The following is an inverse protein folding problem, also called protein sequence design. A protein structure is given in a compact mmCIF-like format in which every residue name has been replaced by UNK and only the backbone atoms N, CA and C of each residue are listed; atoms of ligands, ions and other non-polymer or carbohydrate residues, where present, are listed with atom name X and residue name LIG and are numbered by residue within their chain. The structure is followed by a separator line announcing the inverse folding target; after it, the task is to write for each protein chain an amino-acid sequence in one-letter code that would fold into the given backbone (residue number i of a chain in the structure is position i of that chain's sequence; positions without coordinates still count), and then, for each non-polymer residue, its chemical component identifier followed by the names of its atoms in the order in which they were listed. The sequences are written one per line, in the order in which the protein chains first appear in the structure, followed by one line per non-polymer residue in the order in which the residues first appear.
data_IF_779938375766
#
_entry.id   IF_779938375766
#
_cell.length_a   1.000
_cell.length_b   1.000
_cell.length_c   1.000
_cell.angle_alpha   90.00
_cell.angle_beta   90.00
_cell.angle_gamma   90.00
#
_symmetry.space_group_name_H-M   'P 1'
#
loop_
_entity.id
_entity.type
_entity.pdbx_description
1 polymer ?
#
# COMPACT_ATOMS: atom_id res chain seq x y z
N UNK A 1 -23.99 2.10 -49.72
CA UNK A 1 -24.96 1.22 -48.79
C UNK A 1 -23.83 1.16 -47.62
N UNK A 2 -24.06 2.04 -46.75
CA UNK A 2 -23.06 2.17 -45.34
C UNK A 2 -24.30 2.08 -44.32
N UNK A 3 -24.90 0.98 -44.10
CA UNK A 3 -25.98 1.80 -42.53
C UNK A 3 -25.68 1.03 -41.13
N UNK A 4 -24.31 1.15 -40.82
CA UNK A 4 -23.70 0.87 -39.66
C UNK A 4 -23.12 2.18 -39.04
N UNK A 5 -24.01 3.44 -39.10
CA UNK A 5 -23.40 4.29 -38.19
C UNK A 5 -24.74 4.17 -36.55
N UNK A 6 -25.13 3.32 -36.26
CA UNK A 6 -26.17 2.91 -35.09
C UNK A 6 -25.51 2.42 -34.54
N UNK A 7 -24.55 1.72 -34.18
CA UNK A 7 -23.96 1.27 -32.57
C UNK A 7 -23.50 2.22 -31.77
N UNK A 8 -23.56 3.89 -31.87
CA UNK A 8 -23.25 4.36 -30.79
C UNK A 8 -23.55 4.20 -29.61
N UNK A 9 -22.65 4.23 -28.57
CA UNK A 9 -23.29 4.46 -27.17
C UNK A 9 -22.76 2.94 -26.36
N UNK A 10 -21.08 2.39 -26.70
CA UNK A 10 -20.91 2.18 -25.51
C UNK A 10 -19.52 2.57 -25.26
N UNK A 11 -20.12 4.25 -24.89
CA UNK A 11 -19.05 5.32 -24.19
C UNK A 11 -19.02 4.67 -22.99
N UNK A 12 -17.86 4.07 -22.81
CA UNK A 12 -16.95 3.54 -21.71
C UNK A 12 -15.52 3.11 -21.45
N UNK A 13 -15.11 3.71 -22.61
CA UNK A 13 -14.02 2.85 -22.21
C UNK A 13 -13.08 3.41 -21.29
N UNK A 14 -13.00 2.73 -19.83
CA UNK A 14 -12.17 2.45 -19.01
C UNK A 14 -10.73 1.69 -19.65
N UNK A 15 -10.17 1.99 -20.19
CA UNK A 15 -8.44 1.28 -20.67
C UNK A 15 -8.51 1.57 -19.09
N UNK A 16 -8.16 0.56 -18.52
CA UNK A 16 -7.18 0.67 -17.27
C UNK A 16 -5.61 1.14 -17.61
N UNK A 17 -5.22 2.46 -16.91
CA UNK A 17 -4.52 3.23 -17.01
C UNK A 17 -3.58 2.05 -15.99
N UNK A 18 -2.80 1.61 -16.72
CA UNK A 18 -1.54 0.36 -15.95
C UNK A 18 -0.97 1.23 -14.93
N UNK A 19 -1.28 1.14 -13.71
CA UNK A 19 -0.68 1.50 -12.38
C UNK A 19 0.87 1.09 -12.34
N UNK A 20 1.74 1.80 -12.01
CA UNK A 20 3.00 1.34 -11.90
C UNK A 20 3.33 0.32 -10.95
N UNK A 21 3.93 -0.61 -10.88
CA UNK A 21 3.63 -1.59 -9.48
C UNK A 21 4.49 -1.19 -8.55
N UNK A 22 3.87 -1.26 -6.98
CA UNK A 22 4.04 -0.57 -5.90
C UNK A 22 5.38 -1.62 -5.57
N UNK A 23 6.85 -0.81 -5.46
CA UNK A 23 7.72 -1.62 -5.07
C UNK A 23 7.43 -2.29 -3.76
N UNK A 24 7.91 -3.67 -3.38
CA UNK A 24 7.87 -5.12 -2.84
C UNK A 24 8.23 -4.34 -1.39
N UNK A 25 7.80 -4.88 -0.45
CA UNK A 25 8.33 -5.10 1.00
C UNK A 25 9.49 -5.55 1.22
N UNK A 26 10.27 -5.23 2.21
CA UNK A 26 11.34 -5.59 2.77
C UNK A 26 12.72 -5.89 1.51
N UNK A 27 13.40 -6.92 1.81
CA UNK A 27 14.66 -7.34 1.20
C UNK A 27 13.94 -7.46 -0.46
N UNK A 28 13.13 -7.93 -1.15
CA UNK A 28 12.18 -7.81 -2.27
C UNK A 28 12.22 -6.26 -2.76
N UNK A 29 12.60 -5.31 -2.29
CA UNK A 29 13.03 -3.98 -2.75
C UNK A 29 14.64 -3.67 -3.26
N UNK A 30 14.40 -3.06 -4.23
CA UNK A 30 15.90 -3.18 -4.63
C UNK A 30 16.84 -2.11 -3.64
N UNK A 31 16.20 -1.46 -3.10
CA UNK A 31 16.61 -0.33 -2.33
C UNK A 31 16.84 -0.88 -0.91
N UNK A 32 16.71 -1.68 -0.40
CA UNK A 32 16.04 -2.74 0.95
C UNK A 32 15.00 -2.36 1.63
N UNK A 33 14.77 -2.69 2.74
CA UNK A 33 13.74 -2.45 3.74
C UNK A 33 13.62 -0.66 3.78
N UNK A 34 12.04 -0.46 3.92
CA UNK A 34 11.73 1.09 4.15
C UNK A 34 12.05 1.38 5.46
N UNK A 35 12.25 1.14 6.47
CA UNK A 35 12.35 0.56 7.99
C UNK A 35 12.59 -1.21 8.91
N UNK A 36 13.04 -0.37 9.76
CA UNK A 36 13.20 -2.00 10.24
C UNK A 36 11.80 -2.58 10.96
N UNK A 37 10.62 -1.94 10.21
CA UNK A 37 8.93 -3.47 10.71
C UNK A 37 8.87 -3.03 9.24
N UNK A 38 9.56 -2.76 8.24
CA UNK A 38 8.91 -3.19 6.21
C UNK A 38 9.56 -5.17 6.36
N UNK A 39 8.60 -5.76 6.46
CA UNK A 39 9.08 -6.86 6.01
C UNK A 39 8.27 -7.77 5.26
N UNK A 40 8.87 -8.98 4.20
CA UNK A 40 8.07 -9.70 3.37
C UNK A 40 6.75 -10.30 3.74
N UNK A 41 7.48 -10.96 5.00
CA UNK A 41 6.45 -11.68 5.79
C UNK A 41 5.99 -11.03 6.63
N UNK A 42 4.15 -10.78 6.08
CA UNK A 42 3.31 -10.08 6.66
C UNK A 42 3.38 -10.48 8.45
N UNK A 43 3.62 -11.32 8.94
CA UNK A 43 3.78 -12.08 9.82
C UNK A 43 4.43 -11.73 10.97
N UNK A 44 5.56 -10.92 10.78
CA UNK A 44 6.63 -10.35 11.11
C UNK A 44 5.98 -8.64 11.17
N UNK A 45 5.24 -7.94 10.62
CA UNK A 45 5.02 -6.85 11.19
C UNK A 45 4.02 -6.92 12.28
N UNK A 46 5.08 -6.21 12.94
CA UNK A 46 4.36 -5.03 14.58
C UNK A 46 3.31 -4.30 14.08
N UNK A 47 2.04 -4.68 14.72
CA UNK A 47 0.56 -4.10 14.69
C UNK A 47 0.58 -2.49 14.78
N UNK A 48 1.77 -2.23 15.76
CA UNK A 48 1.40 -0.91 16.19
C UNK A 48 2.68 -0.13 15.61
N UNK A 49 2.84 1.45 15.25
CA UNK A 49 3.96 1.78 14.69
C UNK A 49 5.55 2.04 15.18
N UNK A 50 6.84 1.54 14.85
CA UNK A 50 7.64 1.53 15.29
C UNK A 50 8.53 3.02 15.07
N UNK A 51 10.01 2.97 16.39
CA UNK A 51 10.39 4.36 16.25
C UNK A 51 10.94 4.46 14.70
N UNK A 52 11.27 3.58 14.37
CA UNK A 52 11.85 3.73 12.86
C UNK A 52 10.69 3.92 11.99
N UNK A 53 10.08 3.94 12.04
CA UNK A 53 8.12 4.06 11.03
C UNK A 53 8.33 5.25 11.17
N UNK A 54 8.26 5.73 12.34
CA UNK A 54 8.00 7.37 12.42
C UNK A 54 9.23 8.40 11.82
N UNK A 55 10.18 7.77 11.45
CA UNK A 55 11.52 8.36 10.98
C UNK A 55 11.51 8.00 9.51
N UNK A 56 11.13 7.19 9.23
CA UNK A 56 10.83 6.69 7.55
C UNK A 56 9.93 8.21 6.65
N UNK A 57 10.98 8.33 5.91
CA UNK A 57 10.02 9.27 4.48
C UNK A 57 9.13 8.40 3.58
N UNK A 58 9.32 7.74 3.20
CA UNK A 58 8.96 6.69 2.80
C UNK A 58 7.66 5.99 2.79
N UNK A 59 6.82 6.13 1.71
CA UNK A 59 5.16 5.46 1.57
C UNK A 59 5.56 4.43 1.87
N UNK A 60 4.49 3.63 2.92
CA UNK A 60 4.18 1.84 3.28
C UNK A 60 4.15 1.25 1.51
N UNK A 61 4.26 -0.08 1.99
CA UNK A 61 3.77 -0.59 0.48
C UNK A 61 2.33 -1.12 0.81
N UNK A 62 1.89 -1.11 -0.06
CA UNK A 62 0.14 -1.06 0.05
C UNK A 62 -0.19 -1.53 -1.42
N UNK A 63 -0.37 -3.54 -0.53
CA UNK A 63 -0.95 -4.43 -1.86
C UNK A 63 -2.02 -3.91 -2.66
N UNK A 64 -1.93 -3.82 -3.52
CA UNK A 64 -3.33 -3.60 -4.82
C UNK A 64 -3.99 -4.69 -4.59
N UNK A 65 -5.55 -4.54 -4.28
CA UNK A 65 -6.38 -5.81 -4.20
C UNK A 65 -7.25 -6.27 -5.60
N UNK A 66 -6.45 -6.19 -6.57
CA UNK A 66 -6.25 -6.30 -8.12
C UNK A 66 -6.95 -8.08 -8.16
N UNK A 67 -8.21 -8.48 -8.62
CA UNK A 67 -8.34 -9.84 -8.68
C UNK A 67 -7.30 -10.62 -9.61
N UNK A 68 -6.38 -9.98 -10.91
CA UNK A 68 -4.82 -10.18 -11.29
C UNK A 68 -3.82 -10.48 -10.84
N UNK A 69 -3.65 -11.00 -9.39
CA UNK A 69 -2.74 -11.12 -8.33
C UNK A 69 -1.18 -10.22 -8.73
N UNK A 70 -1.85 -8.76 -8.49
CA UNK A 70 -0.44 -8.61 -8.74
C UNK A 70 -0.10 -7.97 -6.52
N UNK A 71 -1.10 -7.93 -6.01
CA UNK A 71 -0.67 -8.00 -5.02
C UNK A 71 0.09 -9.23 -4.31
N UNK A 72 1.27 -8.50 -3.28
CA UNK A 72 1.85 -9.97 -2.78
C UNK A 72 2.44 -11.06 -3.35
N UNK A 73 2.48 -10.71 -4.78
CA UNK A 73 2.72 -11.65 -5.84
C UNK A 73 4.13 -12.94 -5.47
N UNK A 74 4.69 -12.22 -4.47
CA UNK A 74 6.02 -13.28 -4.36
C UNK A 74 5.18 -14.33 -2.88
N UNK A 75 4.05 -14.40 -2.65
CA UNK A 75 3.65 -15.10 -1.60
C UNK A 75 2.78 -16.41 -2.50
N UNK A 76 3.46 -17.50 -2.64
CA UNK A 76 2.61 -18.27 -3.04
C UNK A 76 1.39 -19.31 -2.96
N UNK A 77 1.06 -19.27 -1.44
CA UNK A 77 -0.34 -19.50 -1.06
C UNK A 77 -1.61 -18.39 -1.07
N UNK A 78 -2.27 -18.83 -1.81
CA UNK A 78 -3.68 -18.16 -2.29
C UNK A 78 -4.21 -17.10 -0.80
N UNK A 79 -4.49 -18.07 -0.01
CA UNK A 79 -4.49 -17.43 1.61
C UNK A 79 -3.77 -16.79 1.84
N UNK A 80 -2.62 -17.06 2.25
CA UNK A 80 -1.19 -16.12 2.46
C UNK A 80 -1.25 -14.99 1.91
N UNK A 81 -1.74 -14.94 0.73
CA UNK A 81 -1.46 -13.77 0.03
C UNK A 81 -2.52 -13.01 0.47
N UNK A 82 -3.98 -13.37 0.28
CA UNK A 82 -5.28 -12.67 0.46
C UNK A 82 -5.02 -12.07 2.26
N UNK A 83 -4.10 -12.86 2.90
CA UNK A 83 -4.24 -12.62 4.47
C UNK A 83 -3.14 -11.21 4.32
N UNK A 84 -2.31 -11.40 3.72
CA UNK A 84 -1.08 -10.28 3.57
C UNK A 84 -1.77 -9.38 3.32
N UNK A 85 -2.50 -9.08 2.33
CA UNK A 85 -2.98 -7.79 1.71
C UNK A 85 -4.19 -7.44 2.67
N UNK A 86 -4.86 -7.88 3.53
CA UNK A 86 -6.12 -7.60 4.36
C UNK A 86 -5.55 -6.77 5.67
N UNK A 87 -4.48 -7.48 6.19
CA UNK A 87 -3.44 -7.32 6.89
C UNK A 87 -2.45 -6.06 6.93
N UNK A 88 -1.76 -5.87 5.63
CA UNK A 88 -1.18 -4.40 5.36
C UNK A 88 -2.04 -3.29 5.17
N UNK A 89 -3.11 -3.33 4.91
CA UNK A 89 -4.51 -2.60 3.90
C UNK A 89 -5.25 -2.13 5.49
N UNK A 90 -5.71 -2.69 6.37
CA UNK A 90 -6.24 -2.68 7.85
C UNK A 90 -5.36 -1.73 8.56
N UNK A 91 -4.27 -2.52 8.81
CA UNK A 91 -2.53 -1.96 9.50
C UNK A 91 -2.68 -0.13 9.02
N UNK A 92 -2.48 -0.26 7.74
CA UNK A 92 -2.42 1.31 7.68
C UNK A 92 -3.89 2.04 7.77
N UNK A 93 -4.81 1.86 7.31
CA UNK A 93 -6.18 2.43 7.64
C UNK A 93 -6.38 2.48 9.72
N UNK A 94 -5.56 1.65 10.23
CA UNK A 94 -5.79 1.94 11.50
C UNK A 94 -4.57 2.82 11.77
N UNK A 95 -3.47 2.67 11.56
CA UNK A 95 -2.30 3.59 11.77
C UNK A 95 -1.75 4.56 11.24
N UNK A 96 -2.36 5.06 10.42
CA UNK A 96 -2.19 6.01 9.38
C UNK A 96 -2.28 7.27 9.80
N UNK A 97 -3.58 7.34 10.80
CA UNK A 97 -3.34 8.82 11.45
C UNK A 97 -2.86 8.96 12.96
N UNK A 98 -2.57 7.71 13.87
CA UNK A 98 -1.44 8.14 15.00
C UNK A 98 0.26 8.16 14.22
N UNK A 99 0.30 7.27 13.28
CA UNK A 99 2.00 7.48 12.53
C UNK A 99 2.10 9.07 12.39
N UNK A 100 1.17 9.69 11.91
CA UNK A 100 1.40 11.29 11.60
C UNK A 100 1.19 12.16 12.77
N UNK A 101 0.20 11.73 13.56
CA UNK A 101 0.45 12.26 14.81
C UNK A 101 1.73 12.20 15.83
N UNK A 102 2.51 11.05 15.75
CA UNK A 102 3.96 10.68 16.32
C UNK A 102 4.84 11.31 15.73
N UNK A 103 4.88 11.74 14.05
CA UNK A 103 5.53 12.37 13.31
C UNK A 103 5.85 13.86 13.56
N UNK A 104 4.73 14.13 13.78
CA UNK A 104 4.43 15.93 14.43
C UNK A 104 4.90 16.03 15.54
N UNK A 105 4.57 15.41 16.34
CA UNK A 105 5.35 15.36 18.27
C UNK A 105 6.63 15.51 18.22
N UNK A 106 6.92 14.57 17.36
CA UNK A 106 8.46 14.24 17.10
C UNK A 106 9.32 15.59 16.29
N UNK A 107 8.52 15.65 15.44
CA UNK A 107 9.10 16.72 14.76
C UNK A 107 9.05 18.37 15.03
N UNK A 108 8.43 18.27 16.30
CA UNK A 108 8.27 19.66 17.15
C UNK A 108 7.81 20.73 16.75
N UNK A 109 6.77 20.57 16.04
CA UNK A 109 5.73 21.24 15.65
C UNK A 109 4.09 21.70 16.99
N UNK A 110 4.41 21.04 18.00
CA UNK A 110 2.53 21.20 18.63
C UNK A 110 3.28 22.22 19.84
N UNK A 111 2.97 23.77 19.40
CA UNK A 111 2.71 24.72 20.33
C UNK A 111 1.42 24.75 21.00
N UNK A 112 1.94 24.11 22.14
CA UNK A 112 0.49 23.72 23.16
C UNK A 112 -0.13 25.24 24.28
N UNK A 113 -0.23 25.61 22.89
CA UNK A 113 -0.93 27.47 23.58
C UNK A 113 -2.70 27.09 23.13
N UNK A 114 -3.22 26.74 23.79
CA UNK A 114 -4.52 26.28 24.28
C UNK A 114 -4.86 27.75 25.27
#
# INVERSE_FOLDING_TARGET
EDRRVLAQLDAGGNAAIPRAEEPPPGTLRADGPRHNNDHEDFRQIAPLPTADETQSTILPYLPLQLRDARGSRWIASPIDRHLDIQFRLTREDAIAAPLAAARAFLGGSWDGSS
#
